data_IF_879346685241
#
_entry.id   IF_879346685241
#
_cell.length_a   1.000
_cell.length_b   1.000
_cell.length_c   1.000
_cell.angle_alpha   90.00
_cell.angle_beta   90.00
_cell.angle_gamma   90.00
#
_symmetry.space_group_name_H-M   'P 1'
#
loop_
_entity.id
_entity.type
_entity.pdbx_description
1 polymer ?
#
# COMPACT_ATOMS: atom_id res chain seq x y z
N UNK A 1 -14.88 2.88 -0.84
CA UNK A 1 -14.33 2.39 0.43
C UNK A 1 -14.07 1.41 1.11
N UNK A 2 -12.54 1.51 1.56
CA UNK A 2 -11.49 0.83 1.89
C UNK A 2 -11.59 0.40 3.51
N UNK A 3 -11.56 -1.04 3.88
CA UNK A 3 -11.86 -1.35 5.08
C UNK A 3 -10.85 -2.56 5.76
N UNK A 4 -10.85 -2.89 6.65
CA UNK A 4 -10.14 -4.09 7.38
C UNK A 4 -11.16 -4.88 7.56
N UNK A 5 -11.38 -6.07 7.37
CA UNK A 5 -12.10 -7.27 7.42
C UNK A 5 -11.45 -8.83 7.56
N UNK A 6 -12.11 -9.11 8.59
CA UNK A 6 -11.83 -10.51 8.92
C UNK A 6 -12.43 -11.34 8.92
N UNK A 7 -11.88 -12.90 8.74
CA UNK A 7 -13.27 -14.10 8.93
C UNK A 7 -13.13 -14.55 7.17
N UNK A 8 -14.40 -14.73 6.90
CA UNK A 8 -15.01 -14.94 5.29
C UNK A 8 -14.60 -14.26 4.04
N UNK A 9 -14.20 -13.27 4.86
CA UNK A 9 -13.30 -11.80 3.42
C UNK A 9 -12.44 -12.60 3.21
N UNK A 10 -11.31 -13.18 3.86
CA UNK A 10 -10.19 -13.44 3.31
C UNK A 10 -9.99 -14.65 2.48
N UNK A 11 -11.25 -15.22 2.36
CA UNK A 11 -11.10 -16.57 0.99
C UNK A 11 -11.82 -15.78 -0.19
N UNK A 12 -12.29 -13.95 -0.23
CA UNK A 12 -12.93 -13.56 -1.15
C UNK A 12 -12.76 -13.25 -2.22
N UNK A 13 -12.59 -13.42 -3.72
CA UNK A 13 -12.00 -12.62 -4.92
C UNK A 13 -11.99 -10.84 -4.37
N UNK A 14 -12.70 -10.22 -3.69
CA UNK A 14 -12.58 -8.69 -2.99
C UNK A 14 -11.14 -8.99 -1.58
N UNK A 15 -10.55 -9.40 -1.82
CA UNK A 15 -9.50 -9.34 -0.65
C UNK A 15 -8.12 -9.33 -1.43
N UNK A 16 -8.08 -9.44 -2.49
CA UNK A 16 -7.03 -10.06 -3.84
C UNK A 16 -6.84 -8.43 -4.32
N UNK A 17 -5.41 -7.95 -3.92
CA UNK A 17 -4.33 -6.80 -4.71
C UNK A 17 -3.05 -7.15 -5.22
N UNK A 18 -3.25 -6.51 -6.14
CA UNK A 18 -1.94 -6.49 -7.28
C UNK A 18 -0.62 -5.71 -6.70
N UNK A 19 0.74 -5.42 -6.51
CA UNK A 19 1.63 -4.56 -6.33
C UNK A 19 1.90 -4.42 -7.86
N UNK A 20 1.97 -2.84 -8.46
CA UNK A 20 2.71 -2.33 -9.33
C UNK A 20 4.10 -1.85 -9.21
N UNK A 21 5.42 -2.43 -9.70
CA UNK A 21 6.30 -0.98 -8.89
C UNK A 21 6.55 0.05 -10.32
N UNK A 22 6.38 1.31 -9.76
CA UNK A 22 6.61 2.17 -10.78
C UNK A 22 8.48 2.66 -11.63
N UNK A 23 8.59 1.51 -12.61
CA UNK A 23 9.43 1.75 -13.72
C UNK A 23 9.32 1.59 -14.63
N UNK A 24 10.20 1.81 -15.47
CA UNK A 24 10.09 1.37 -17.29
C UNK A 24 10.83 -0.26 -17.66
N UNK A 25 11.64 -0.34 -16.39
CA UNK A 25 12.07 -1.89 -16.92
C UNK A 25 11.52 -3.11 -15.71
N UNK A 26 11.73 -4.52 -16.30
CA UNK A 26 12.01 -4.82 -14.89
C UNK A 26 10.91 -5.39 -14.08
N UNK A 27 9.90 -4.84 -14.33
CA UNK A 27 8.77 -4.92 -13.33
C UNK A 27 8.31 -6.24 -12.70
N UNK A 28 8.91 -7.36 -13.09
CA UNK A 28 8.65 -8.68 -12.26
C UNK A 28 9.65 -9.17 -11.49
N UNK A 29 10.77 -7.91 -11.07
CA UNK A 29 12.36 -7.87 -10.14
C UNK A 29 11.65 -8.24 -8.81
N UNK A 30 12.52 -8.61 -8.17
CA UNK A 30 12.31 -8.82 -6.54
C UNK A 30 11.88 -7.36 -6.20
N UNK A 31 10.28 -7.45 -4.99
CA UNK A 31 10.26 -6.00 -4.55
C UNK A 31 11.10 -5.88 -3.10
N UNK A 32 11.64 -4.25 -3.47
CA UNK A 32 12.62 -4.13 -2.52
C UNK A 32 12.14 -2.81 -0.90
N UNK A 33 12.95 -2.71 -0.45
CA UNK A 33 12.61 -1.37 0.55
C UNK A 33 12.68 -0.03 -0.50
N UNK A 34 11.93 0.52 -0.29
CA UNK A 34 12.56 2.26 -0.56
C UNK A 34 12.16 2.03 -2.08
N UNK A 35 11.52 0.80 -3.00
CA UNK A 35 10.74 0.88 -3.92
C UNK A 35 9.49 1.88 -4.19
N UNK A 36 9.05 2.78 -5.60
CA UNK A 36 7.68 3.32 -5.26
C UNK A 36 6.99 2.09 -6.36
N UNK A 37 6.06 2.05 -5.84
CA UNK A 37 4.31 1.04 -6.33
C UNK A 37 3.42 1.96 -5.93
N UNK A 38 2.29 0.95 -6.89
CA UNK A 38 1.37 1.40 -6.93
C UNK A 38 0.34 0.40 -6.55
N UNK A 39 -0.45 0.76 -5.70
CA UNK A 39 -1.69 -0.88 -5.29
C UNK A 39 -2.62 -0.68 -5.84
N UNK A 40 -3.17 -1.87 -6.68
CA UNK A 40 -4.32 -2.24 -7.50
C UNK A 40 -5.28 -3.27 -7.34
N UNK A 41 -6.61 -3.08 -6.92
CA UNK A 41 -7.58 -3.84 -6.65
C UNK A 41 -7.85 -4.69 -7.88
N UNK A 42 -7.81 -5.95 -7.57
CA UNK A 42 -7.70 -6.96 -8.47
C UNK A 42 -8.72 -7.19 -9.60
N UNK A 43 -10.04 -7.33 -8.96
CA UNK A 43 -11.58 -7.52 -9.88
C UNK A 43 -12.07 -5.67 -10.00
N UNK A 44 -11.64 -4.88 -9.45
CA UNK A 44 -12.48 -4.05 -10.21
C UNK A 44 -11.59 -3.35 -10.98
N UNK A 45 -10.19 -3.76 -10.92
CA UNK A 45 -8.97 -3.14 -11.78
C UNK A 45 -8.42 -1.40 -11.20
N UNK A 46 -9.54 -0.71 -9.75
CA UNK A 46 -9.13 0.45 -9.45
C UNK A 46 -7.94 0.74 -8.52
N UNK A 47 -7.24 1.98 -8.58
CA UNK A 47 -5.86 1.67 -7.80
C UNK A 47 -6.32 2.47 -6.58
N UNK A 48 -5.43 2.06 -5.55
CA UNK A 48 -5.62 2.92 -3.98
C UNK A 48 -4.95 3.92 -4.40
N UNK A 49 -5.59 5.12 -3.60
CA UNK A 49 -4.88 6.24 -3.91
C UNK A 49 -5.24 6.93 -2.47
N UNK A 50 -4.50 8.18 -2.61
CA UNK A 50 -4.65 9.75 -1.05
C UNK A 50 -5.28 10.71 -1.34
N UNK A 51 -6.32 10.72 -0.97
CA UNK A 51 -6.93 12.45 -0.71
C UNK A 51 -7.39 12.66 0.28
N UNK A 52 -7.62 13.80 0.56
CA UNK A 52 -7.89 14.20 2.24
C UNK A 52 -7.42 13.90 3.34
N UNK A 53 -6.05 13.04 2.97
CA UNK A 53 -5.82 12.10 3.86
C UNK A 53 -6.62 10.87 4.35
N UNK A 54 -7.23 10.86 3.40
CA UNK A 54 -8.08 9.58 3.30
C UNK A 54 -7.50 8.73 2.22
N UNK A 55 -7.90 7.23 2.53
CA UNK A 55 -7.56 6.23 1.36
C UNK A 55 -8.66 5.80 0.41
N UNK A 56 -9.01 5.56 -1.03
CA UNK A 56 -9.75 5.88 -1.43
C UNK A 56 -10.01 5.07 -3.30
N UNK A 57 -10.72 4.52 -4.05
CA UNK A 57 -10.41 3.72 -5.24
C UNK A 57 -10.46 4.71 -6.46
N UNK A 58 -9.83 4.53 -6.91
CA UNK A 58 -9.68 5.57 -7.97
C UNK A 58 -9.50 4.26 -9.62
N UNK A 59 -10.21 5.08 -10.57
CA UNK A 59 -10.14 4.27 -11.75
C UNK A 59 -8.60 4.48 -12.48
N UNK A 60 -8.91 4.19 -13.00
CA UNK A 60 -6.90 3.80 -14.01
C UNK A 60 -6.37 5.50 -14.51
N UNK A 61 -7.56 5.99 -15.49
CA UNK A 61 -7.47 7.47 -15.45
C UNK A 61 -7.31 8.90 -14.73
N UNK A 62 -7.66 8.04 -13.65
CA UNK A 62 -6.96 9.11 -12.53
C UNK A 62 -6.07 8.94 -11.66
N UNK A 63 -5.43 7.86 -12.02
CA UNK A 63 -4.49 7.15 -11.08
C UNK A 63 -3.05 7.78 -11.75
N UNK A 64 -3.32 9.04 -10.96
CA UNK A 64 -2.12 9.61 -11.31
C UNK A 64 -0.41 9.38 -10.03
N UNK A 65 0.67 9.67 -10.30
CA UNK A 65 1.71 9.60 -9.61
C UNK A 65 1.62 9.91 -8.37
N UNK A 66 1.11 10.97 -7.70
CA UNK A 66 0.78 11.97 -6.38
C UNK A 66 -0.20 11.51 -6.01
N UNK A 67 -1.20 10.81 -6.47
CA UNK A 67 -2.44 10.20 -6.24
C UNK A 67 -2.03 8.82 -5.41
N UNK A 68 -1.54 7.74 -5.95
CA UNK A 68 -1.29 6.34 -6.15
C UNK A 68 -0.08 6.07 -5.69
N UNK A 69 1.17 6.71 -5.51
CA UNK A 69 2.54 6.10 -5.18
C UNK A 69 2.60 6.05 -4.04
N UNK A 70 2.89 4.71 -3.43
CA UNK A 70 3.46 4.33 -2.04
C UNK A 70 4.56 3.84 -2.07
N UNK A 71 5.21 3.56 -1.51
CA UNK A 71 6.55 2.98 -0.32
C UNK A 71 6.58 2.18 1.03
N UNK A 72 7.19 1.42 0.81
CA UNK A 72 7.41 0.48 1.32
C UNK A 72 8.57 0.51 2.34
N UNK A 73 8.47 0.73 3.60
CA UNK A 73 9.95 0.92 4.74
C UNK A 73 9.83 -0.24 6.00
N UNK A 74 11.18 -0.76 6.32
CA UNK A 74 11.41 -1.15 7.49
C UNK A 74 10.64 -0.50 8.93
N UNK A 75 10.86 0.63 8.68
CA UNK A 75 10.20 1.41 10.10
C UNK A 75 9.40 2.54 9.70
N UNK A 76 9.46 3.44 10.75
CA UNK A 76 8.34 5.22 10.60
C UNK A 76 10.03 6.03 10.58
N UNK A 77 11.32 5.97 10.47
CA UNK A 77 12.47 6.85 10.39
C UNK A 77 12.71 7.77 9.46
N UNK A 78 11.98 8.94 9.56
CA UNK A 78 12.43 10.28 9.02
C UNK A 78 13.58 10.22 8.14
N UNK A 79 14.32 9.87 8.34
CA UNK A 79 16.10 10.34 7.60
C UNK A 79 16.48 9.42 6.86
N UNK A 80 15.82 8.12 6.21
CA UNK A 80 16.06 7.38 5.61
C UNK A 80 15.98 7.14 4.22
N UNK A 81 14.52 8.33 3.78
CA UNK A 81 13.69 8.85 2.83
C UNK A 81 14.37 9.08 1.60
N UNK A 82 15.63 9.05 1.39
CA UNK A 82 16.12 9.63 0.42
C UNK A 82 16.13 8.09 -0.58
N UNK A 83 14.92 8.56 -1.43
CA UNK A 83 15.15 7.47 -2.65
C UNK A 83 15.78 7.90 -3.47
N UNK A 84 17.03 7.56 -3.17
CA UNK A 84 18.47 7.22 -3.96
C UNK A 84 17.89 6.07 -5.14
N UNK A 85 17.28 6.50 -6.06
CA UNK A 85 16.42 5.38 -7.26
C UNK A 85 17.45 5.13 -8.17
N UNK A 86 18.88 4.95 -7.81
CA UNK A 86 19.52 3.91 -8.49
C UNK A 86 18.50 2.74 -9.26
N UNK A 87 18.03 2.60 -10.06
CA UNK A 87 17.20 1.39 -10.89
C UNK A 87 18.43 0.56 -11.16
N UNK A 88 18.17 -0.55 -10.25
CA UNK A 88 19.01 -2.13 -9.78
C UNK A 88 18.69 -2.36 -11.54
N UNK A 89 19.48 -2.88 -12.13
CA UNK A 89 19.93 -3.72 -13.57
C UNK A 89 19.41 -4.99 -12.93
N UNK A 90 18.47 -5.92 -13.29
CA UNK A 90 18.37 -7.24 -13.17
C UNK A 90 16.79 -8.13 -12.00
N UNK A 91 17.17 -8.62 -11.06
CA UNK A 91 16.04 -9.38 -10.57
C UNK A 91 16.03 -8.57 -9.61
N UNK A 92 16.90 -7.83 -8.62
CA UNK A 92 17.43 -7.36 -7.32
C UNK A 92 17.75 -8.60 -5.94
N UNK A 93 17.39 -7.98 -5.24
CA UNK A 93 17.65 -8.57 -3.94
C UNK A 93 16.53 -8.80 -3.24
N UNK A 94 16.17 -10.39 -2.64
CA UNK A 94 15.28 -10.83 -2.18
C UNK A 94 14.92 -10.47 -1.12
N UNK A 95 14.09 -9.16 -0.43
CA UNK A 95 14.50 -8.53 0.69
C UNK A 95 12.90 -9.07 1.36
N UNK A 96 12.01 -9.01 1.02
CA UNK A 96 9.86 -9.13 1.22
C UNK A 96 10.14 -10.71 1.54
N UNK A 97 9.93 -11.34 2.21
CA UNK A 97 9.24 -12.59 2.79
C UNK A 97 8.22 -12.78 3.25
N UNK A 98 7.37 -13.64 2.02
CA UNK A 98 5.77 -13.93 2.33
C UNK A 98 5.25 -14.11 3.91
N UNK A 99 4.48 -13.52 4.96
CA UNK A 99 4.34 -13.97 5.94
C UNK A 99 5.43 -13.89 7.34
N UNK A 100 6.58 -13.68 6.80
CA UNK A 100 7.42 -13.00 7.65
C UNK A 100 7.90 -11.75 7.83
N UNK A 101 7.81 -11.11 6.62
CA UNK A 101 8.37 -9.89 6.41
C UNK A 101 7.23 -8.62 7.34
N UNK A 102 7.48 -7.87 8.08
CA UNK A 102 7.10 -6.89 8.48
C UNK A 102 7.00 -5.54 8.02
N UNK A 103 6.36 -4.95 7.26
CA UNK A 103 6.67 -3.60 6.48
C UNK A 103 5.37 -2.38 6.97
N UNK A 104 6.16 -1.29 6.65
CA UNK A 104 4.86 0.18 7.11
C UNK A 104 4.81 0.55 5.42
N UNK A 105 3.71 0.94 5.04
CA UNK A 105 3.38 1.61 3.79
C UNK A 105 3.35 2.37 3.86
N UNK A 106 3.85 3.91 2.91
CA UNK A 106 3.63 5.32 3.25
C UNK A 106 3.12 6.17 1.60
N UNK A 107 2.56 6.85 1.90
CA UNK A 107 2.19 7.52 0.50
C UNK A 107 3.33 8.69 0.32
N UNK A 108 3.74 8.52 -0.83
CA UNK A 108 4.89 9.77 -1.11
C UNK A 108 4.52 10.98 -1.24
N UNK A 109 3.53 11.33 -1.59
CA UNK A 109 2.93 12.88 -1.73
C UNK A 109 2.67 13.18 -0.16
N UNK A 110 1.63 12.84 0.36
CA UNK A 110 1.63 13.70 1.93
C UNK A 110 2.40 13.05 2.54
N UNK A 111 3.33 12.16 2.15
CA UNK A 111 4.10 11.38 3.30
C UNK A 111 3.45 10.55 4.52
N UNK A 112 2.10 10.42 4.53
CA UNK A 112 1.41 10.01 5.48
C UNK A 112 1.49 8.60 5.53
N UNK A 113 1.48 7.57 7.01
CA UNK A 113 1.85 6.01 7.05
C UNK A 113 0.15 5.55 7.02
N UNK A 114 0.31 4.76 6.34
CA UNK A 114 -1.09 3.77 5.83
C UNK A 114 -1.50 3.22 7.46
N UNK A 115 -3.00 3.20 7.62
CA UNK A 115 -3.66 3.21 9.35
C UNK A 115 -4.59 2.95 9.37
N UNK A 116 -5.18 2.39 10.42
CA UNK A 116 -6.65 2.32 10.11
C UNK A 116 -7.25 3.05 11.34
N UNK A 117 -8.64 3.89 11.26
CA UNK A 117 -9.49 4.84 11.60
C UNK A 117 -10.33 3.65 12.71
N UNK A 118 -10.41 3.77 14.10
CA UNK A 118 -11.41 3.12 14.64
C UNK A 118 -12.17 3.90 15.15
N UNK A 119 -13.71 3.72 15.02
CA UNK A 119 -14.59 4.75 16.14
C UNK A 119 -14.64 3.72 17.44
N UNK A 120 -14.59 4.23 18.29
CA UNK A 120 -15.13 3.47 19.13
C UNK A 120 -16.67 3.59 19.44
N UNK A 121 -17.24 2.63 18.92
CA UNK A 121 -18.77 2.70 19.00
C UNK A 121 -18.74 2.28 21.07
N UNK A 122 -18.58 2.99 21.99
CA UNK A 122 -19.15 2.91 23.12
C UNK A 122 -20.61 2.89 23.28
N UNK A 123 -21.36 1.73 22.92
CA UNK A 123 -22.82 1.41 23.28
C UNK A 123 -23.04 1.85 24.38
N UNK A 124 -23.44 2.38 24.67
CA UNK A 124 -24.43 3.07 25.86
C UNK A 124 -25.35 2.32 25.57
N UNK A 125 -25.39 0.84 26.49
CA UNK A 125 -26.76 0.42 26.86
C UNK A 125 -26.77 -1.50 26.14
N UNK A 126 -26.02 -1.77 26.10
CA UNK A 126 -26.00 -3.34 26.57
C UNK A 126 -24.67 -4.20 27.60
N UNK A 127 -24.86 -3.99 28.33
CA UNK A 127 -25.98 -4.48 29.39
C UNK A 127 -25.67 -4.49 30.77
N UNK A 128 -26.87 -4.62 31.84
CA UNK A 128 -26.26 -5.03 32.90
C UNK A 128 -26.14 -6.83 33.16
#
# INVERSE_FOLDING_TARGET
MVIYEGGQAVNQARSLWRIELIRMKWHGAMIGWEQLFRIKHITSGRYLGVMENAVQLYHKDKADFDLTAFVMCQNKDPKKQMLDEKEEEGMGAATIQYGETNAFIQHVKTQLWMSYQTSEVTKKGLGK
#
